data_IF_516163121037
#
_entry.id   IF_516163121037
#
_cell.length_a   1.000
_cell.length_b   1.000
_cell.length_c   1.000
_cell.angle_alpha   90.00
_cell.angle_beta   90.00
_cell.angle_gamma   90.00
#
_symmetry.space_group_name_H-M   'P 1'
#
loop_
_entity.id
_entity.type
_entity.pdbx_description
1 polymer ?
#
# COMPACT_ATOMS: atom_id res chain seq x y z
N UNK A 1 -6.68 26.26 -66.90
CA UNK A 1 -5.94 26.90 -66.20
C UNK A 1 -6.21 25.96 -64.25
N UNK A 2 -5.32 25.69 -64.12
CA UNK A 2 -5.39 24.68 -63.27
C UNK A 2 -4.96 24.82 -62.06
N UNK A 3 -6.12 25.02 -60.88
CA UNK A 3 -5.76 25.32 -59.48
C UNK A 3 -4.87 24.17 -58.68
N UNK A 4 -3.53 24.54 -58.38
CA UNK A 4 -2.92 23.75 -56.89
C UNK A 4 -3.18 24.75 -55.88
N UNK A 5 -4.21 24.00 -55.09
CA UNK A 5 -4.10 24.30 -53.33
C UNK A 5 -2.37 24.35 -52.92
N UNK A 6 -1.88 25.27 -52.26
CA UNK A 6 -1.30 25.39 -51.43
C UNK A 6 -1.69 25.60 -50.11
N UNK A 7 -0.79 24.52 -49.23
CA UNK A 7 -1.55 24.20 -47.67
C UNK A 7 0.12 24.84 -46.68
N UNK A 8 -0.38 25.58 -45.82
CA UNK A 8 -0.13 26.32 -44.95
C UNK A 8 0.61 26.13 -43.48
N UNK A 9 1.64 25.94 -43.37
CA UNK A 9 2.90 25.81 -42.36
C UNK A 9 2.28 26.16 -41.27
N UNK A 10 2.70 26.44 -39.92
CA UNK A 10 2.97 27.39 -38.77
C UNK A 10 4.08 26.69 -38.26
N UNK A 11 5.81 27.28 -38.10
CA UNK A 11 6.47 27.88 -37.55
C UNK A 11 6.80 27.08 -36.03
N UNK A 12 7.71 26.56 -35.55
CA UNK A 12 8.28 25.90 -34.45
C UNK A 12 8.93 27.47 -33.46
N UNK A 13 8.83 27.75 -32.47
CA UNK A 13 9.58 28.49 -31.77
C UNK A 13 10.31 27.96 -30.52
N UNK A 14 11.50 27.78 -30.71
CA UNK A 14 12.38 27.18 -30.25
C UNK A 14 13.12 28.47 -28.58
N UNK A 15 12.65 28.25 -27.16
CA UNK A 15 12.91 28.85 -26.05
C UNK A 15 14.04 28.60 -25.20
N UNK A 16 15.05 27.48 -25.80
CA UNK A 16 16.30 27.80 -25.40
C UNK A 16 17.48 27.13 -25.49
N UNK A 17 18.04 28.19 -26.45
CA UNK A 17 19.17 28.20 -27.22
C UNK A 17 20.43 27.85 -26.37
N UNK A 18 20.69 26.63 -26.51
CA UNK A 18 21.95 25.90 -26.23
C UNK A 18 22.64 25.03 -27.33
N UNK A 19 23.25 25.53 -28.49
CA UNK A 19 23.96 24.99 -29.46
C UNK A 19 25.21 25.54 -29.70
N UNK A 20 26.28 25.00 -28.95
CA UNK A 20 27.60 25.53 -28.83
C UNK A 20 28.39 24.27 -30.09
N UNK A 21 29.08 24.13 -31.33
CA UNK A 21 29.21 23.33 -31.80
C UNK A 21 30.85 22.90 -31.53
N UNK A 22 31.20 21.95 -32.20
CA UNK A 22 32.36 21.07 -32.83
C UNK A 22 33.13 20.55 -32.08
N UNK A 23 33.55 19.47 -32.35
CA UNK A 23 33.92 18.35 -33.89
C UNK A 23 34.37 17.11 -34.03
N UNK A 24 34.66 16.11 -34.53
CA UNK A 24 35.22 15.11 -35.33
C UNK A 24 36.23 14.75 -35.16
N UNK A 25 36.17 13.41 -34.86
CA UNK A 25 37.19 12.34 -35.60
C UNK A 25 37.27 10.82 -34.91
N UNK A 26 37.28 10.29 -36.17
CA UNK A 26 37.76 8.69 -36.72
C UNK A 26 37.52 7.49 -35.83
N UNK A 27 36.57 6.65 -37.12
CA UNK A 27 37.10 5.45 -37.19
C UNK A 27 37.68 3.99 -35.94
N UNK A 28 37.64 2.82 -35.98
CA UNK A 28 37.70 2.17 -36.39
C UNK A 28 36.95 0.57 -36.17
N UNK A 29 36.85 -0.57 -36.64
CA UNK A 29 36.31 -1.78 -36.75
C UNK A 29 36.31 -2.65 -35.87
N UNK A 30 35.14 -3.26 -36.19
CA UNK A 30 34.90 -4.65 -36.49
C UNK A 30 35.54 -6.14 -35.98
N UNK A 31 35.73 -7.08 -35.45
CA UNK A 31 35.10 -8.11 -35.31
C UNK A 31 36.21 -8.79 -34.81
N UNK A 32 35.40 -10.06 -33.74
CA UNK A 32 36.36 -11.39 -33.49
C UNK A 32 35.85 -12.38 -32.25
N UNK A 33 34.76 -12.90 -33.38
CA UNK A 33 34.12 -14.07 -32.34
C UNK A 33 35.19 -15.22 -31.40
N UNK A 34 34.37 -15.55 -30.32
CA UNK A 34 34.08 -17.07 -29.91
C UNK A 34 33.24 -17.53 -29.04
N UNK A 35 32.48 -18.63 -29.41
CA UNK A 35 31.71 -19.46 -28.65
C UNK A 35 32.23 -20.49 -28.03
N UNK A 36 31.73 -20.97 -26.71
CA UNK A 36 31.75 -22.80 -26.61
C UNK A 36 32.49 -23.22 -25.46
N UNK A 37 31.55 -22.94 -24.24
CA UNK A 37 31.46 -24.65 -23.73
C UNK A 37 32.30 -25.41 -22.84
N UNK A 38 32.44 -25.84 -21.74
CA UNK A 38 32.05 -27.27 -21.27
C UNK A 38 32.16 -27.61 -19.87
N UNK A 39 31.31 -28.52 -19.07
CA UNK A 39 31.29 -29.30 -17.94
C UNK A 39 32.04 -29.85 -17.42
N UNK A 40 32.47 -30.28 -16.21
CA UNK A 40 32.26 -31.72 -16.10
C UNK A 40 31.94 -31.66 -14.06
N UNK A 41 31.37 -32.27 -13.29
CA UNK A 41 31.20 -33.75 -12.84
C UNK A 41 31.63 -34.18 -11.71
N UNK A 42 30.99 -34.82 -10.52
CA UNK A 42 31.02 -35.47 -9.65
C UNK A 42 31.30 -35.69 -7.94
N UNK A 43 30.54 -35.96 -7.32
CA UNK A 43 31.77 -36.57 -5.52
C UNK A 43 30.49 -36.64 -4.81
N UNK A 44 30.31 -37.08 -3.75
CA UNK A 44 29.17 -37.81 -3.12
C UNK A 44 28.69 -37.10 -1.63
N UNK A 45 27.70 -37.64 -1.53
CA UNK A 45 26.66 -37.39 -0.17
C UNK A 45 27.79 -37.74 1.27
N UNK A 46 27.67 -37.32 2.56
CA UNK A 46 27.40 -38.20 4.09
C UNK A 46 26.75 -36.78 4.57
N UNK A 47 25.77 -38.56 5.44
CA UNK A 47 24.57 -37.89 6.61
C UNK A 47 25.21 -37.49 7.78
N UNK A 48 24.66 -37.00 8.26
CA UNK A 48 24.89 -37.50 9.68
C UNK A 48 23.46 -36.50 11.18
N UNK A 49 22.34 -37.67 11.22
CA UNK A 49 21.39 -37.17 12.03
C UNK A 49 21.96 -36.70 13.36
N UNK A 50 21.31 -36.09 13.58
CA UNK A 50 20.87 -35.58 14.98
C UNK A 50 19.59 -35.25 15.26
N UNK A 51 19.30 -36.20 16.95
CA UNK A 51 18.29 -36.08 17.52
C UNK A 51 18.41 -34.50 18.37
N UNK A 52 17.11 -33.99 18.48
CA UNK A 52 16.33 -33.57 19.50
C UNK A 52 15.02 -32.75 18.99
N UNK A 53 13.86 -33.66 20.17
CA UNK A 53 12.56 -32.44 19.99
C UNK A 53 13.17 -31.70 21.02
N UNK A 54 12.38 -30.06 20.82
CA UNK A 54 11.49 -29.86 21.75
C UNK A 54 9.75 -29.53 21.38
N UNK A 55 8.41 -29.82 21.31
CA UNK A 55 7.87 -28.86 22.66
C UNK A 55 7.25 -27.53 22.46
N UNK A 56 6.19 -27.48 22.75
CA UNK A 56 5.29 -26.24 22.95
C UNK A 56 5.69 -25.23 22.54
N UNK A 57 5.42 -24.15 21.64
CA UNK A 57 4.49 -22.71 22.04
C UNK A 57 5.50 -21.69 22.00
N UNK A 58 5.50 -21.06 20.86
CA UNK A 58 5.84 -19.29 21.38
C UNK A 58 4.92 -18.53 19.65
N UNK A 59 3.98 -18.15 19.84
CA UNK A 59 3.12 -16.53 19.28
C UNK A 59 4.18 -16.07 19.01
N UNK A 60 4.52 -15.45 17.73
CA UNK A 60 5.68 -14.83 16.91
C UNK A 60 4.62 -13.20 16.98
N UNK A 61 4.44 -12.65 18.03
CA UNK A 61 3.59 -11.40 18.59
C UNK A 61 5.12 -10.80 18.44
N UNK A 62 5.40 -10.18 17.45
CA UNK A 62 6.18 -8.54 17.80
C UNK A 62 6.13 -8.27 16.50
N UNK A 63 5.23 -7.64 15.91
CA UNK A 63 5.86 -6.40 14.55
C UNK A 63 7.12 -5.43 15.25
N UNK A 64 8.08 -5.20 14.22
CA UNK A 64 8.83 -4.38 14.84
C UNK A 64 8.74 -2.75 15.30
N UNK A 65 7.84 -2.68 16.23
CA UNK A 65 7.90 -1.26 16.83
C UNK A 65 8.95 -0.72 17.43
N UNK A 66 10.36 -0.75 16.81
CA UNK A 66 11.43 0.04 16.76
C UNK A 66 12.43 -0.27 15.67
N UNK A 67 12.65 0.88 15.29
CA UNK A 67 14.19 1.55 14.24
C UNK A 67 14.53 1.06 15.02
N UNK A 68 15.34 0.30 15.32
CA UNK A 68 16.42 0.20 16.80
C UNK A 68 17.52 1.07 15.34
N UNK A 69 18.18 2.24 16.14
CA UNK A 69 19.38 3.09 15.33
C UNK A 69 20.40 2.39 15.57
N UNK A 70 20.30 1.64 14.53
CA UNK A 70 22.13 0.83 14.79
C UNK A 70 22.80 2.59 13.56
N UNK A 71 23.81 2.78 14.71
CA UNK A 71 24.10 4.31 13.99
C UNK A 71 25.25 3.32 13.06
N UNK A 72 25.04 3.95 12.13
CA UNK A 72 25.49 4.07 10.71
C UNK A 72 25.48 5.23 9.82
N UNK A 73 25.40 6.16 10.10
CA UNK A 73 25.78 7.66 9.10
C UNK A 73 24.94 7.95 7.93
N UNK A 74 23.74 7.47 7.55
CA UNK A 74 22.83 7.63 6.96
C UNK A 74 21.04 8.03 7.62
N UNK A 75 21.08 8.97 8.50
CA UNK A 75 20.32 9.14 9.49
C UNK A 75 19.58 10.51 9.58
N UNK A 76 19.30 10.58 8.28
CA UNK A 76 18.52 11.89 8.29
C UNK A 76 17.29 10.89 7.62
N UNK A 77 16.13 11.21 8.64
CA UNK A 77 14.76 11.01 8.24
C UNK A 77 14.61 11.30 6.74
N UNK A 78 14.51 10.64 5.59
CA UNK A 78 14.13 10.76 4.70
C UNK A 78 12.71 10.80 4.76
N UNK A 79 12.45 12.15 3.73
CA UNK A 79 10.50 12.32 3.59
C UNK A 79 10.31 11.11 2.69
N UNK A 80 9.17 10.60 3.46
CA UNK A 80 8.34 9.28 2.27
C UNK A 80 8.40 9.81 0.59
N UNK A 81 8.17 9.23 -0.20
CA UNK A 81 8.81 9.52 -1.66
C UNK A 81 6.86 9.69 -1.95
N UNK A 82 6.59 10.54 -2.95
CA UNK A 82 5.27 11.41 -2.98
C UNK A 82 4.13 9.85 -3.34
N UNK A 83 2.99 9.39 -3.18
CA UNK A 83 2.39 8.45 -3.09
C UNK A 83 2.13 8.64 -4.68
N UNK A 84 2.06 7.15 -5.09
CA UNK A 84 1.62 7.18 -7.06
C UNK A 84 0.48 6.20 -6.81
N UNK A 85 -0.29 6.98 -8.49
CA UNK A 85 -1.52 6.29 -8.14
C UNK A 85 -1.72 5.84 -9.94
N UNK A 86 -1.65 4.51 -9.62
CA UNK A 86 -2.01 4.08 -11.26
C UNK A 86 -3.17 3.32 -11.53
N UNK A 87 -3.60 3.25 -12.56
CA UNK A 87 -4.63 2.25 -13.02
C UNK A 87 -4.61 1.02 -12.28
N UNK A 88 -5.49 0.41 -12.35
CA UNK A 88 -5.89 -1.16 -11.66
C UNK A 88 -6.54 -1.73 -12.83
N UNK A 89 -5.46 -2.85 -13.71
CA UNK A 89 -5.75 -3.86 -14.70
C UNK A 89 -6.36 -5.12 -13.98
N UNK A 90 -7.54 -5.33 -14.64
CA UNK A 90 -8.35 -6.91 -14.42
C UNK A 90 -7.22 -7.72 -14.75
N UNK A 91 -7.32 -9.18 -14.63
CA UNK A 91 -6.46 -10.02 -14.60
C UNK A 91 -5.53 -10.15 -15.82
N UNK A 92 -7.23 -10.06 -17.08
CA UNK A 92 -6.88 -10.71 -18.65
C UNK A 92 -6.45 -9.73 -18.72
N UNK A 93 -6.22 -8.32 -18.17
CA UNK A 93 -5.94 -6.52 -19.48
C UNK A 93 -4.61 -7.02 -18.92
N UNK A 94 -4.08 -7.31 -17.23
CA UNK A 94 -2.81 -7.19 -17.03
C UNK A 94 -2.01 -8.29 -17.86
N UNK A 95 -2.78 -9.61 -18.21
CA UNK A 95 -1.95 -10.36 -19.06
C UNK A 95 -1.71 -10.13 -20.23
N UNK A 96 -2.44 -9.59 -20.80
CA UNK A 96 -2.20 -9.14 -22.33
C UNK A 96 -1.27 -8.26 -22.43
N UNK A 97 -1.10 -7.27 -21.71
CA UNK A 97 -0.16 -6.08 -21.70
C UNK A 97 1.03 -6.26 -21.12
N UNK A 98 0.98 -7.38 -20.15
CA UNK A 98 2.04 -7.89 -20.39
C UNK A 98 3.18 -8.90 -21.41
N UNK A 99 2.25 -9.79 -22.43
CA UNK A 99 2.33 -10.39 -23.08
C UNK A 99 2.69 -9.24 -24.60
N UNK A 100 2.10 -8.18 -24.30
CA UNK A 100 2.32 -7.47 -26.07
C UNK A 100 3.63 -7.04 -25.45
N UNK A 101 3.92 -6.11 -24.34
CA UNK A 101 5.38 -5.94 -23.60
C UNK A 101 6.21 -6.74 -23.58
N UNK A 102 6.21 -7.84 -23.80
CA UNK A 102 7.37 -9.16 -23.56
C UNK A 102 7.54 -9.70 -25.56
N UNK A 103 6.73 -9.39 -26.14
CA UNK A 103 6.47 -9.50 -27.59
C UNK A 103 7.26 -8.57 -28.07
N UNK A 104 7.00 -6.74 -27.88
CA UNK A 104 7.92 -5.72 -28.56
C UNK A 104 9.77 -5.71 -27.95
N UNK A 105 9.59 -5.94 -26.72
CA UNK A 105 10.29 -4.91 -26.15
C UNK A 105 11.44 -6.31 -25.48
N UNK A 106 11.05 -7.34 -25.55
CA UNK A 106 11.62 -9.00 -24.89
C UNK A 106 11.38 -9.03 -23.60
N UNK A 107 11.79 -10.37 -23.87
CA UNK A 107 11.88 -10.79 -21.62
C UNK A 107 12.41 -9.88 -20.85
N UNK A 108 13.68 -9.28 -21.26
CA UNK A 108 15.42 -8.48 -20.09
C UNK A 108 14.49 -7.27 -19.39
N UNK A 109 13.10 -6.13 -20.33
CA UNK A 109 12.84 -5.84 -19.73
C UNK A 109 12.09 -5.63 -18.21
N UNK A 110 11.52 -6.90 -17.88
CA UNK A 110 11.25 -6.77 -16.94
C UNK A 110 11.91 -7.19 -15.43
N UNK A 111 13.26 -7.41 -16.25
CA UNK A 111 14.43 -7.67 -15.01
C UNK A 111 15.36 -6.65 -14.69
N UNK A 112 15.27 -4.74 -15.45
CA UNK A 112 15.58 -3.97 -15.25
C UNK A 112 14.82 -3.35 -14.18
N UNK A 113 15.43 -1.92 -13.94
CA UNK A 113 14.95 -1.05 -12.84
C UNK A 113 14.13 -0.02 -14.06
N UNK A 114 14.62 0.09 -15.39
CA UNK A 114 13.34 0.59 -16.66
C UNK A 114 12.16 0.25 -16.80
N UNK A 115 11.64 -0.97 -16.00
CA UNK A 115 10.40 -1.67 -16.16
C UNK A 115 9.59 -0.68 -15.29
N UNK A 116 9.98 -0.54 -14.14
CA UNK A 116 9.44 0.32 -13.03
C UNK A 116 9.29 1.80 -13.42
N UNK A 117 9.95 2.73 -14.11
CA UNK A 117 9.98 4.01 -14.82
C UNK A 117 9.22 4.27 -16.07
N UNK A 118 9.08 2.97 -17.27
CA UNK A 118 8.97 3.03 -18.06
C UNK A 118 7.37 2.33 -18.43
N UNK A 119 6.78 1.12 -17.61
CA UNK A 119 5.60 0.37 -17.12
C UNK A 119 5.02 0.84 -15.84
N UNK A 120 5.10 1.71 -15.36
CA UNK A 120 4.55 2.01 -14.27
C UNK A 120 3.20 0.83 -14.12
N UNK A 121 2.07 1.05 -14.75
CA UNK A 121 0.69 0.49 -14.45
C UNK A 121 1.30 -1.29 -14.43
N UNK A 122 2.15 -1.46 -15.12
CA UNK A 122 1.55 -2.93 -15.38
C UNK A 122 2.64 -3.78 -14.42
N UNK A 123 4.24 -2.67 -13.86
CA UNK A 123 5.35 -3.01 -12.98
C UNK A 123 3.99 -3.20 -11.30
N UNK A 124 3.33 -2.21 -10.56
CA UNK A 124 2.53 -1.91 -9.84
C UNK A 124 1.06 -3.00 -9.86
N UNK A 125 0.56 -3.23 -10.55
CA UNK A 125 -0.22 -4.35 -10.96
C UNK A 125 0.28 -6.08 -10.41
N UNK A 126 1.68 -6.17 -11.37
CA UNK A 126 2.32 -7.29 -10.78
C UNK A 126 2.80 -7.02 -9.33
N UNK A 127 3.25 -6.56 -8.97
CA UNK A 127 3.32 -5.94 -7.52
C UNK A 127 2.41 -6.59 -6.54
N UNK A 128 1.38 -6.16 -6.95
CA UNK A 128 0.02 -6.07 -6.08
C UNK A 128 -0.35 -7.96 -6.42
N UNK A 129 -0.52 -7.83 -7.41
CA UNK A 129 -1.55 -9.89 -7.86
C UNK A 129 -0.01 -10.95 -7.12
N UNK A 130 1.08 -10.17 -7.29
CA UNK A 130 2.30 -11.38 -6.77
C UNK A 130 2.11 -11.41 -5.35
N UNK A 131 2.03 -10.30 -4.52
CA UNK A 131 1.83 -10.13 -3.17
C UNK A 131 0.88 -10.62 -2.82
N UNK A 132 -0.43 -10.46 -3.41
CA UNK A 132 -1.94 -11.03 -2.96
C UNK A 132 -2.11 -12.47 -2.82
N UNK A 133 -1.26 -13.13 -4.17
CA UNK A 133 -1.34 -14.30 -4.45
C UNK A 133 -0.20 -15.13 -3.62
N UNK A 134 0.57 -14.75 -2.85
CA UNK A 134 1.97 -14.73 -2.46
C UNK A 134 3.13 -15.75 -3.08
N UNK A 135 3.10 -15.13 -4.08
CA UNK A 135 3.94 -15.74 -5.94
C UNK A 135 5.50 -15.26 -5.35
N UNK A 136 6.12 -15.93 -5.55
CA UNK A 136 7.37 -15.47 -5.51
C UNK A 136 7.78 -14.27 -6.38
N UNK A 137 8.95 -13.57 -6.81
CA UNK A 137 9.16 -12.18 -7.40
C UNK A 137 9.59 -11.56 -7.14
N UNK A 138 10.90 -11.23 -7.92
CA UNK A 138 12.20 -10.09 -7.93
C UNK A 138 11.61 -8.44 -7.99
N UNK A 139 9.94 -8.53 -8.41
CA UNK A 139 9.82 -7.26 -8.38
C UNK A 139 9.81 -6.18 -7.69
N UNK A 140 9.55 -6.60 -6.62
CA UNK A 140 9.91 -5.39 -5.30
C UNK A 140 11.31 -5.04 -5.19
N UNK A 141 12.32 -5.91 -5.14
CA UNK A 141 13.87 -5.30 -5.27
C UNK A 141 14.08 -4.49 -6.50
N UNK A 142 13.38 -4.54 -7.74
CA UNK A 142 13.29 -3.71 -8.66
C UNK A 142 13.25 -2.27 -8.14
N UNK A 143 12.52 -1.73 -7.03
CA UNK A 143 12.35 -0.68 -6.82
C UNK A 143 13.64 -0.10 -5.77
N UNK A 144 14.29 -0.74 -5.49
CA UNK A 144 15.36 -0.06 -4.55
C UNK A 144 16.71 0.24 -6.04
N UNK A 145 16.34 0.21 -7.02
CA UNK A 145 17.11 0.74 -8.12
C UNK A 145 17.21 1.59 -8.67
N UNK A 146 15.24 2.36 -8.57
CA UNK A 146 14.35 3.20 -9.23
C UNK A 146 15.28 4.59 -8.84
N UNK A 147 15.50 5.83 -9.99
CA UNK A 147 15.55 6.90 -9.25
C UNK A 147 14.52 7.52 -8.55
N UNK A 148 13.12 7.39 -9.28
CA UNK A 148 11.99 7.12 -9.21
C UNK A 148 11.14 7.58 -7.79
N UNK A 149 11.78 5.98 -7.18
CA UNK A 149 11.55 5.98 -5.92
C UNK A 149 12.19 6.46 -4.80
N UNK A 150 13.79 6.83 -5.33
CA UNK A 150 14.80 7.14 -4.47
C UNK A 150 15.39 8.57 -4.31
N UNK A 151 14.87 9.15 -5.39
CA UNK A 151 14.52 10.88 -5.19
C UNK A 151 15.80 11.09 -6.03
N UNK A 152 16.69 10.05 -7.23
CA UNK A 152 17.81 10.35 -7.55
C UNK A 152 19.10 9.83 -6.95
N UNK A 153 19.20 8.68 -5.68
CA UNK A 153 19.83 8.73 -4.42
C UNK A 153 20.38 6.94 -5.17
N UNK A 154 21.19 7.04 -6.23
CA UNK A 154 21.74 5.61 -6.33
C UNK A 154 21.91 4.96 -5.01
N UNK A 155 21.70 4.06 -4.42
CA UNK A 155 21.94 2.77 -3.71
C UNK A 155 23.33 1.86 -4.48
N UNK A 156 24.25 2.06 -3.47
CA UNK A 156 25.44 1.36 -3.70
C UNK A 156 25.04 0.12 -4.53
N UNK A 157 25.30 -0.34 -5.71
CA UNK A 157 24.92 -1.65 -6.76
C UNK A 157 25.99 -2.83 -6.29
N UNK A 158 26.98 -2.40 -5.52
CA UNK A 158 27.62 -3.46 -5.05
C UNK A 158 27.13 -3.93 -4.08
N UNK A 159 26.64 -3.51 -2.81
CA UNK A 159 26.19 -3.84 -1.46
C UNK A 159 24.46 -4.57 -1.88
N UNK A 160 23.93 -4.08 -2.44
CA UNK A 160 22.52 -4.42 -3.09
C UNK A 160 22.28 -6.29 -4.15
N UNK A 161 22.29 -6.86 -3.76
CA UNK A 161 21.83 -8.06 -4.41
C UNK A 161 20.48 -7.31 -4.55
N UNK A 162 20.09 -8.16 -5.73
CA UNK A 162 18.48 -7.70 -6.33
C UNK A 162 17.43 -8.53 -5.11
N UNK A 163 18.30 -8.73 -3.77
CA UNK A 163 17.45 -9.62 -2.92
C UNK A 163 16.37 -8.63 -2.06
N UNK A 164 14.62 -8.73 -2.87
CA UNK A 164 13.55 -8.37 -2.40
C UNK A 164 13.37 -7.92 -0.68
N UNK A 165 14.33 -8.66 0.16
CA UNK A 165 14.30 -8.69 1.31
C UNK A 165 14.43 -7.50 2.18
N UNK A 166 14.48 -6.53 1.28
CA UNK A 166 15.36 -5.10 1.97
C UNK A 166 13.73 -4.32 1.06
N UNK A 167 12.48 -5.36 0.40
CA UNK A 167 11.50 -4.28 0.27
C UNK A 167 10.31 -5.08 0.78
N UNK A 168 9.75 -4.31 1.53
CA UNK A 168 8.51 -4.73 2.28
C UNK A 168 7.25 -4.47 2.03
N UNK A 169 6.45 -5.10 0.95
CA UNK A 169 4.82 -4.66 0.59
C UNK A 169 3.90 -4.84 1.21
N UNK A 170 3.20 -3.97 1.88
CA UNK A 170 2.06 -4.69 2.42
C UNK A 170 0.50 -3.87 1.91
N UNK A 171 -0.55 -4.69 2.35
CA UNK A 171 -1.68 -3.83 1.77
C UNK A 171 -2.28 -3.61 2.37
N UNK A 172 -3.05 -2.40 2.39
CA UNK A 172 -3.53 -1.85 3.54
C UNK A 172 -5.09 -1.17 2.84
N UNK A 173 -6.14 -1.85 4.06
CA UNK A 173 -7.51 -1.98 4.19
C UNK A 173 -8.21 0.25 3.80
N UNK A 174 -7.25 0.70 4.50
CA UNK A 174 -7.32 2.28 4.66
C UNK A 174 -6.21 3.37 3.97
N UNK A 175 -6.51 4.02 3.40
CA UNK A 175 -5.92 5.17 2.53
C UNK A 175 -5.94 6.66 2.69
N UNK A 176 -5.63 7.11 3.89
CA UNK A 176 -5.57 8.49 4.72
C UNK A 176 -5.95 9.41 3.16
N UNK A 177 -5.00 9.20 2.43
CA UNK A 177 -4.55 10.11 1.38
C UNK A 177 -6.01 10.38 0.37
N UNK A 178 -6.73 9.33 0.57
CA UNK A 178 -8.01 9.45 -0.27
C UNK A 178 -9.60 9.60 0.26
N UNK A 179 -9.39 10.11 1.45
CA UNK A 179 -10.13 10.70 2.65
C UNK A 179 -10.21 12.07 2.30
N UNK A 180 -11.69 12.67 1.62
CA UNK A 180 -12.10 13.88 1.20
C UNK A 180 -13.01 14.89 2.10
N UNK A 181 -13.52 13.66 3.55
CA UNK A 181 -14.38 14.29 4.65
C UNK A 181 -13.52 15.09 6.19
N UNK A 182 -14.39 16.15 6.19
CA UNK A 182 -13.44 16.66 6.99
C UNK A 182 -12.73 16.06 8.41
N UNK A 183 -12.06 16.34 9.01
CA UNK A 183 -11.29 15.64 10.26
C UNK A 183 -10.62 14.26 10.12
N UNK A 184 -10.36 13.73 11.15
CA UNK A 184 -9.15 12.29 10.95
C UNK A 184 -10.33 11.42 11.63
N UNK A 185 -9.63 10.08 10.97
CA UNK A 185 -10.53 8.82 11.20
C UNK A 185 -10.19 8.76 12.85
N UNK A 186 -11.47 8.22 13.22
CA UNK A 186 -10.94 7.83 14.74
C UNK A 186 -9.87 6.94 15.52
N UNK A 187 -9.46 6.08 14.01
CA UNK A 187 -7.84 5.09 14.64
C UNK A 187 -6.96 6.04 14.48
N UNK A 188 -7.23 7.00 13.80
CA UNK A 188 -5.66 7.88 13.70
C UNK A 188 -5.54 8.65 14.77
N UNK A 189 -6.99 9.31 15.18
CA UNK A 189 -6.85 10.28 16.65
C UNK A 189 -6.48 9.24 17.90
N UNK A 190 -6.86 8.35 18.00
CA UNK A 190 -6.61 7.20 18.71
C UNK A 190 -5.13 6.91 18.92
N UNK A 191 -4.16 7.13 18.03
CA UNK A 191 -2.65 6.48 17.27
C UNK A 191 -2.21 7.85 18.10
N UNK A 192 -2.95 9.55 17.39
CA UNK A 192 -2.30 10.81 18.00
C UNK A 192 -2.65 10.81 19.39
N UNK A 193 -3.20 10.10 20.10
CA UNK A 193 -3.03 10.14 21.83
C UNK A 193 -2.36 9.18 22.29
N UNK A 194 -1.98 8.22 21.51
CA UNK A 194 -1.38 7.12 22.23
C UNK A 194 -0.06 7.71 22.45
N UNK A 195 0.82 8.61 21.15
CA UNK A 195 1.93 8.89 21.13
C UNK A 195 1.94 10.26 21.37
N UNK A 196 1.27 10.83 22.21
CA UNK A 196 1.11 12.18 22.40
C UNK A 196 0.55 12.29 24.37
N UNK A 197 0.66 11.17 25.14
CA UNK A 197 0.55 10.50 26.06
C UNK A 197 1.48 11.51 27.08
N UNK A 198 1.22 12.39 27.77
CA UNK A 198 1.87 13.15 28.75
C UNK A 198 2.67 14.22 27.94
N UNK A 199 2.33 14.73 26.55
CA UNK A 199 2.18 16.54 26.43
C UNK A 199 1.43 16.83 26.20
N UNK A 200 0.06 16.36 25.99
CA UNK A 200 -1.12 16.93 25.86
C UNK A 200 -1.70 17.68 26.64
N UNK A 201 -2.39 18.97 27.25
CA UNK A 201 -2.57 19.16 28.59
C UNK A 201 -4.17 18.30 29.06
N UNK A 202 -4.77 17.55 30.30
CA UNK A 202 -5.70 17.06 30.42
C UNK A 202 -7.06 17.68 29.77
N UNK A 203 -7.00 18.88 29.79
CA UNK A 203 -8.42 19.24 28.57
C UNK A 203 -8.46 19.50 27.36
N UNK A 204 -6.99 19.26 26.90
CA UNK A 204 -6.99 19.25 25.31
C UNK A 204 -7.95 18.47 24.42
N UNK A 205 -8.93 18.38 24.14
CA UNK A 205 -9.72 17.33 23.31
C UNK A 205 -10.13 16.31 24.16
N UNK A 206 -10.88 16.67 25.32
CA UNK A 206 -11.43 15.77 26.59
C UNK A 206 -12.79 15.24 25.54
N UNK A 207 -13.56 15.93 24.64
CA UNK A 207 -14.88 15.40 24.48
C UNK A 207 -14.61 14.25 23.31
N UNK A 208 -13.37 14.33 22.36
CA UNK A 208 -12.89 13.07 21.68
C UNK A 208 -12.02 12.21 22.48
N UNK A 209 -11.30 12.42 23.09
CA UNK A 209 -11.09 11.63 24.10
C UNK A 209 -12.03 10.64 24.71
N UNK A 210 -13.00 11.06 25.40
CA UNK A 210 -14.01 10.40 26.11
C UNK A 210 -14.90 9.85 25.12
N UNK A 211 -15.23 10.58 23.87
CA UNK A 211 -16.18 9.52 22.76
C UNK A 211 -15.19 8.54 22.54
N UNK A 212 -14.12 7.98 22.08
CA UNK A 212 -12.96 7.14 21.55
C UNK A 212 -12.76 5.77 22.60
N UNK A 213 -12.92 6.69 24.06
CA UNK A 213 -12.72 5.55 25.14
C UNK A 213 -14.21 4.68 25.33
N UNK A 214 -15.13 5.75 25.17
CA UNK A 214 -16.24 5.47 25.19
C UNK A 214 -16.62 3.87 24.23
N UNK A 215 -16.50 4.42 23.29
CA UNK A 215 -16.81 3.38 21.86
C UNK A 215 -15.72 2.16 22.21
N UNK A 216 -14.44 2.46 22.76
CA UNK A 216 -13.57 1.43 23.23
C UNK A 216 -14.05 0.14 23.61
N UNK A 217 -14.45 0.84 24.97
CA UNK A 217 -15.01 0.18 26.01
C UNK A 217 -16.43 -1.06 26.20
N UNK A 218 -17.04 -0.13 24.92
CA UNK A 218 -18.30 -0.36 24.45
C UNK A 218 -18.06 -2.05 23.85
N UNK A 219 -16.82 -2.07 23.14
CA UNK A 219 -16.92 -3.12 22.18
C UNK A 219 -15.94 -3.97 22.82
N UNK A 220 -15.39 -3.84 23.75
CA UNK A 220 -14.86 -4.62 25.08
C UNK A 220 -15.83 -5.15 25.78
N UNK A 221 -17.53 -4.72 25.91
CA UNK A 221 -18.75 -5.54 26.59
C UNK A 221 -19.01 -5.98 25.21
N UNK A 222 -18.96 -6.40 24.07
CA UNK A 222 -19.86 -6.71 22.90
C UNK A 222 -20.88 -5.89 22.85
N UNK A 223 -20.98 -4.70 23.01
CA UNK A 223 -21.27 -3.57 22.57
C UNK A 223 -21.07 -3.00 21.13
N UNK A 224 -21.84 -3.27 20.13
CA UNK A 224 -21.98 -2.18 18.81
C UNK A 224 -22.76 -1.61 18.51
N UNK A 225 -24.09 -1.53 19.17
CA UNK A 225 -25.43 -0.84 19.42
C UNK A 225 -24.68 0.89 19.91
N UNK A 226 -24.32 0.89 21.00
CA UNK A 226 -23.96 2.08 21.90
C UNK A 226 -23.08 2.41 20.82
N UNK A 227 -21.88 1.95 20.12
CA UNK A 227 -20.90 2.94 19.39
C UNK A 227 -21.77 3.69 18.62
N UNK A 228 -22.60 2.75 17.43
CA UNK A 228 -23.66 3.63 16.01
C UNK A 228 -24.20 5.00 17.04
N UNK A 229 -25.05 4.52 17.31
CA UNK A 229 -26.13 5.78 18.02
C UNK A 229 -24.66 7.08 19.10
N UNK A 230 -23.46 6.55 19.25
CA UNK A 230 -22.91 7.55 19.97
C UNK A 230 -22.32 8.12 18.80
N UNK A 231 -22.13 7.98 17.45
CA UNK A 231 -21.70 8.31 16.30
C UNK A 231 -23.06 9.04 15.58
N UNK A 232 -23.97 8.62 15.32
CA UNK A 232 -25.56 9.11 15.14
C UNK A 232 -25.51 10.52 15.61
N UNK A 233 -25.06 10.39 16.85
CA UNK A 233 -25.50 11.60 17.85
C UNK A 233 -24.58 12.88 17.55
N UNK A 234 -23.41 12.38 17.00
CA UNK A 234 -22.13 12.94 16.36
C UNK A 234 -22.46 13.97 15.01
N UNK A 235 -23.13 13.30 13.89
CA UNK A 235 -23.36 13.29 12.72
C UNK A 235 -24.51 14.37 13.09
N UNK A 236 -25.67 14.09 14.20
CA UNK A 236 -26.73 15.41 14.22
C UNK A 236 -26.26 16.46 14.92
N UNK A 237 -25.08 16.62 15.41
CA UNK A 237 -24.40 17.77 16.63
C UNK A 237 -23.92 18.84 15.51
N UNK A 238 -22.82 17.87 13.98
CA UNK A 238 -22.55 18.70 13.32
C UNK A 238 -23.34 18.25 11.68
N UNK A 239 -24.49 19.15 11.37
CA UNK A 239 -25.40 18.91 10.19
C UNK A 239 -24.35 19.11 8.47
N UNK A 240 -23.55 20.37 8.81
CA UNK A 240 -22.49 20.72 8.07
C UNK A 240 -21.42 19.96 7.51
N UNK A 241 -21.02 18.87 7.90
CA UNK A 241 -19.96 17.72 8.64
C UNK A 241 -20.86 16.30 7.24
N UNK A 242 -22.45 16.61 7.26
CA UNK A 242 -23.18 15.06 6.82
C UNK A 242 -22.93 14.96 5.13
N UNK A 243 -22.41 16.62 4.89
CA UNK A 243 -22.25 16.05 3.19
C UNK A 243 -21.50 15.43 3.04
N UNK A 244 -20.65 14.97 3.59
CA UNK A 244 -19.45 13.95 2.82
C UNK A 244 -19.24 13.10 4.61
N UNK A 245 -19.50 12.09 4.95
CA UNK A 245 -19.03 11.55 6.13
C UNK A 245 -18.17 9.97 6.33
N UNK A 246 -17.38 10.01 7.37
CA UNK A 246 -16.97 8.38 6.91
C UNK A 246 -18.04 7.03 7.82
N UNK A 247 -17.96 6.01 6.74
CA UNK A 247 -18.92 4.64 7.45
C UNK A 247 -18.65 4.65 8.79
N UNK A 248 -19.62 4.55 9.60
CA UNK A 248 -20.09 4.40 10.46
C UNK A 248 -19.20 2.87 11.22
N UNK A 249 -19.36 2.49 10.03
CA UNK A 249 -18.93 0.76 10.08
C UNK A 249 -17.62 0.58 10.21
N UNK A 250 -17.14 1.45 9.58
CA UNK A 250 -15.05 1.22 8.92
C UNK A 250 -14.85 2.12 10.89
N UNK A 251 -15.19 3.83 10.82
CA UNK A 251 -15.07 3.80 12.23
C UNK A 251 -14.53 3.21 13.29
N UNK A 252 -15.92 2.58 13.68
CA UNK A 252 -15.84 1.68 15.13
C UNK A 252 -15.03 0.59 14.55
N UNK A 253 -15.21 -0.58 12.97
CA UNK A 253 -14.34 -1.45 13.02
C UNK A 253 -12.87 -1.18 13.59
N UNK A 254 -12.41 -0.35 12.68
CA UNK A 254 -10.86 0.47 12.67
C UNK A 254 -9.97 0.91 13.93
N UNK A 255 -10.75 1.44 14.20
CA UNK A 255 -10.56 2.05 15.97
C UNK A 255 -11.01 1.02 17.26
N UNK A 256 -11.21 -0.23 16.84
CA UNK A 256 -11.37 -1.42 17.53
C UNK A 256 -10.64 -2.24 16.93
N UNK A 257 -9.76 -2.25 15.82
CA UNK A 257 -8.77 -3.32 15.59
C UNK A 257 -7.40 -1.80 16.17
N UNK A 258 -7.63 -1.07 15.76
CA UNK A 258 -6.11 -0.34 16.70
C UNK A 258 -6.10 0.13 18.01
N UNK A 259 -7.00 0.19 18.53
CA UNK A 259 -6.91 0.21 20.08
C UNK A 259 -6.93 -1.12 20.82
N UNK A 260 -7.95 -2.27 20.71
CA UNK A 260 -7.84 -3.75 21.24
C UNK A 260 -6.73 -4.85 20.74
N UNK A 261 -5.89 -3.99 19.50
CA UNK A 261 -5.53 -5.13 18.67
C UNK A 261 -6.37 -6.21 17.68
N UNK A 262 -5.65 -6.17 16.84
CA UNK A 262 -6.40 -7.42 15.39
C UNK A 262 -6.61 -8.10 16.19
N UNK A 263 -5.59 -9.43 16.83
CA UNK A 263 -5.79 -10.22 17.59
C UNK A 263 -6.66 -10.81 18.56
N UNK A 264 -6.86 -9.76 19.28
CA UNK A 264 -8.80 -9.57 19.91
C UNK A 264 -9.90 -9.05 19.16
N UNK A 265 -9.94 -8.87 17.79
CA UNK A 265 -10.78 -8.20 17.17
C UNK A 265 -11.29 -9.62 16.17
N UNK A 266 -12.39 -10.95 16.33
CA UNK A 266 -13.29 -11.40 15.37
C UNK A 266 -13.58 -10.66 14.24
N UNK A 267 -12.91 -10.28 13.39
CA UNK A 267 -14.20 -9.72 11.96
C UNK A 267 -14.87 -10.17 11.39
N UNK A 268 -15.09 -11.40 12.22
CA UNK A 268 -16.60 -12.34 11.27
C UNK A 268 -17.72 -11.99 12.29
N UNK A 269 -17.40 -12.22 13.60
CA UNK A 269 -17.78 -11.95 15.09
C UNK A 269 -18.83 -10.43 14.75
N UNK A 270 -17.24 -9.21 14.66
CA UNK A 270 -17.72 -8.36 14.59
C UNK A 270 -19.09 -7.68 13.13
N UNK A 271 -18.71 -8.62 12.18
CA UNK A 271 -19.67 -7.82 11.17
C UNK A 271 -20.86 -8.86 11.73
N UNK A 272 -20.98 -9.65 12.65
CA UNK A 272 -22.31 -10.29 12.97
C UNK A 272 -23.34 -8.96 13.80
N UNK A 273 -22.46 -8.78 14.62
CA UNK A 273 -22.59 -7.83 15.99
C UNK A 273 -23.28 -6.65 15.24
N UNK A 274 -22.47 -6.40 14.43
CA UNK A 274 -22.68 -4.76 13.78
C UNK A 274 -24.05 -4.99 13.21
N UNK A 275 -24.33 -6.08 12.31
CA UNK A 275 -25.76 -5.94 11.36
C UNK A 275 -27.09 -6.21 12.88
N UNK A 276 -26.48 -7.05 13.61
CA UNK A 276 -27.92 -7.09 14.47
C UNK A 276 -28.80 -5.77 15.08
N UNK A 277 -27.43 -4.71 15.49
CA UNK A 277 -27.70 -3.76 16.63
C UNK A 277 -27.81 -2.49 14.79
N UNK A 278 -27.38 -2.53 13.96
CA UNK A 278 -27.95 -2.07 12.86
C UNK A 278 -29.59 -2.48 12.70
N UNK A 279 -29.77 -3.26 12.40
CA UNK A 279 -31.28 -3.98 11.83
C UNK A 279 -32.24 -3.72 13.36
N UNK A 280 -31.46 -3.49 14.72
CA UNK A 280 -32.30 -2.70 16.02
C UNK A 280 -32.60 -1.24 15.78
N UNK A 281 -31.84 -0.50 14.71
CA UNK A 281 -32.39 1.36 14.57
C UNK A 281 -33.63 1.44 14.54
N UNK A 282 -34.33 2.36 15.26
CA UNK A 282 -35.03 2.76 14.72
C UNK A 282 -35.30 3.87 13.20
N UNK A 283 -36.38 3.57 12.93
CA UNK A 283 -36.82 4.75 11.74
C UNK A 283 -35.89 6.06 11.68
N UNK A 284 -35.96 6.91 13.14
CA UNK A 284 -35.28 8.08 13.39
C UNK A 284 -33.68 8.19 13.49
N UNK A 285 -33.57 7.09 13.58
CA UNK A 285 -31.98 6.94 13.78
C UNK A 285 -31.34 6.47 12.06
N UNK A 286 -32.39 5.69 11.20
CA UNK A 286 -31.77 5.78 10.03
C UNK A 286 -31.87 6.74 8.80
N UNK A 287 -32.60 7.66 9.57
CA UNK A 287 -32.79 8.79 8.59
C UNK A 287 -31.19 9.70 8.58
N UNK A 288 -30.47 9.28 9.28
CA UNK A 288 -29.27 10.36 9.92
C UNK A 288 -27.81 9.36 9.57
N UNK A 289 -28.62 7.90 8.48
CA UNK A 289 -27.52 7.03 7.92
C UNK A 289 -27.60 7.08 6.21
N UNK A 290 -26.19 6.74 5.78
CA UNK A 290 -26.15 7.05 4.45
C UNK A 290 -26.16 5.37 3.90
N UNK A 291 -25.87 5.04 2.64
CA UNK A 291 -25.72 4.15 2.45
C UNK A 291 -24.49 2.82 2.91
N UNK A 292 -23.24 3.64 3.07
CA UNK A 292 -21.59 3.57 3.34
C UNK A 292 -21.64 2.86 4.84
N UNK A 293 -22.70 2.56 5.81
CA UNK A 293 -23.16 2.62 7.03
C UNK A 293 -23.70 1.67 7.38
N UNK A 294 -24.35 0.95 6.02
CA UNK A 294 -24.80 -0.50 6.21
C UNK A 294 -23.85 -1.79 6.07
N UNK A 295 -24.30 -2.71 7.39
CA UNK A 295 -23.36 -3.95 7.20
C UNK A 295 -22.95 -4.15 5.81
N UNK A 296 -22.00 -4.85 5.93
CA UNK A 296 -21.11 -4.93 4.76
C UNK A 296 -22.19 -6.23 3.93
N UNK A 297 -22.21 -6.72 2.84
CA UNK A 297 -23.14 -7.94 1.91
C UNK A 297 -22.31 -9.35 2.33
N UNK A 298 -22.72 -10.20 2.16
CA UNK A 298 -21.70 -11.41 1.84
C UNK A 298 -20.83 -11.23 1.09
N UNK A 299 -20.79 -10.89 0.17
CA UNK A 299 -19.91 -10.92 -0.95
C UNK A 299 -18.99 -10.02 -0.26
N UNK A 300 -18.91 -8.67 0.27
CA UNK A 300 -18.23 -7.84 0.62
C UNK A 300 -17.34 -8.62 1.45
N UNK A 301 -18.45 -9.67 2.48
CA UNK A 301 -17.32 -10.03 3.55
C UNK A 301 -16.54 -11.24 3.01
N UNK A 302 -16.99 -11.93 2.00
CA UNK A 302 -16.11 -13.07 1.19
C UNK A 302 -14.63 -12.35 0.38
N UNK A 303 -15.24 -10.94 0.08
CA UNK A 303 -14.04 -10.19 -0.69
C UNK A 303 -13.02 -10.16 0.58
N UNK A 304 -13.38 -9.17 1.89
CA UNK A 304 -12.32 -9.17 2.58
C UNK A 304 -11.74 -10.57 3.02
N UNK A 305 -12.32 -11.37 3.15
CA UNK A 305 -11.75 -12.77 3.65
C UNK A 305 -10.57 -13.44 2.33
N UNK A 306 -10.76 -13.25 1.29
CA UNK A 306 -9.96 -12.99 0.00
C UNK A 306 -8.62 -11.92 0.30
N UNK A 307 -8.87 -11.09 0.56
CA UNK A 307 -7.89 -9.90 0.96
C UNK A 307 -7.20 -10.12 1.64
N UNK A 308 -7.42 -10.63 3.09
CA UNK A 308 -6.97 -11.11 4.29
C UNK A 308 -6.86 -10.09 4.84
N UNK A 309 -6.21 -10.43 6.15
CA UNK A 309 -5.87 -9.32 7.12
C UNK A 309 -6.31 -8.19 6.89
N UNK A 310 -6.72 -7.08 8.11
CA UNK A 310 -6.66 -5.97 8.02
C UNK A 310 -5.38 -5.22 8.37
N UNK A 311 -4.64 -4.64 7.35
CA UNK A 311 -3.99 -3.64 8.04
C UNK A 311 -4.31 -2.07 8.02
N UNK A 312 -3.92 -1.63 9.24
CA UNK A 312 -4.46 -0.03 9.00
C UNK A 312 -3.36 0.67 9.72
#
# INVERSE_FOLDING_TARGET
>A
GTQKSLVPEPVQSDPLGLLGHQAAGKQQKCSGTSLTRSNSVGGPLQSLDYSQRPGHGVSTTSLPCSLQEMSDGIGQKRPNPKPVSVPYLSPLVLRKELETLLENEGDQVIYTHKFLSQHPIIFWNLVWYFRRLDLPTHLPGLILNSEHCNNGVQLPLASLSQDSKHVYVQLLWDNINLHQEPGEPLYLLWRTFLEKKGTLAPTDHQEIRTLLNTIVRNIQTNDVYGPINLLIREIKRQPDRAKRQRSIYREILFLSLVALGRENIDVEAFDREYRQAYDELSPEQLKSLQRIDRPPTSSIQWCLKCFGPPVI
#
